data_IF_396026939452
#
_entry.id   IF_396026939452
#
_cell.length_a   1.000
_cell.length_b   1.000
_cell.length_c   1.000
_cell.angle_alpha   90.00
_cell.angle_beta   90.00
_cell.angle_gamma   90.00
#
_symmetry.space_group_name_H-M   'P 1'
#
loop_
_entity.id
_entity.type
_entity.pdbx_description
1 polymer ?
#
# COMPACT_ATOMS: atom_id res chain seq x y z
N UNK A 1 5.86 16.33 6.11
CA UNK A 1 4.51 16.27 6.42
C UNK A 1 3.67 17.45 6.18
N UNK A 2 3.85 18.11 5.97
CA UNK A 2 3.21 19.31 5.24
C UNK A 2 2.92 18.97 3.89
N UNK A 3 3.92 19.10 3.44
CA UNK A 3 3.19 18.33 1.50
C UNK A 3 3.00 17.13 1.60
N UNK A 4 3.31 16.37 1.85
CA UNK A 4 3.07 14.89 1.97
C UNK A 4 1.54 14.74 2.31
N UNK A 5 1.06 15.41 3.69
CA UNK A 5 0.02 15.33 4.13
C UNK A 5 -1.26 15.86 3.35
N UNK A 6 -0.93 16.73 2.43
CA UNK A 6 -1.91 17.14 1.21
C UNK A 6 -2.28 16.70 -0.13
N UNK A 7 -0.97 15.93 0.10
CA UNK A 7 -1.50 14.86 -1.54
C UNK A 7 -1.70 13.46 -1.25
N UNK A 8 -1.70 13.25 0.55
CA UNK A 8 -2.08 12.32 0.66
C UNK A 8 -3.57 12.37 0.78
N UNK A 9 -4.31 13.42 1.55
CA UNK A 9 -5.57 13.21 1.39
C UNK A 9 -6.51 13.00 -0.03
N UNK A 10 -6.04 13.20 -1.25
CA UNK A 10 -6.28 12.74 -2.30
C UNK A 10 -5.73 11.47 -2.88
N UNK A 11 -4.92 11.15 -2.14
CA UNK A 11 -4.68 9.86 -2.72
C UNK A 11 -5.45 9.00 -2.10
N UNK A 12 -5.53 9.02 -0.29
CA UNK A 12 -6.21 8.28 0.73
C UNK A 12 -7.47 7.90 0.18
N UNK A 13 -8.43 9.12 0.07
CA UNK A 13 -10.19 9.23 -0.33
C UNK A 13 -9.89 9.09 -1.86
N UNK A 14 -9.25 8.81 -2.59
CA UNK A 14 -9.61 8.48 -4.19
C UNK A 14 -9.03 6.76 -3.87
N UNK A 15 -8.41 6.12 -3.03
CA UNK A 15 -8.09 5.05 -3.17
C UNK A 15 -9.31 4.55 -2.16
N UNK A 16 -9.89 4.63 -1.36
CA UNK A 16 -10.80 4.63 -0.33
C UNK A 16 -12.45 4.46 -1.18
N UNK A 17 -12.45 5.70 -1.56
CA UNK A 17 -13.38 5.77 -2.73
C UNK A 17 -13.82 4.95 -3.75
N UNK A 18 -12.41 4.56 -4.63
CA UNK A 18 -12.46 3.49 -5.34
C UNK A 18 -13.01 1.91 -5.43
N UNK A 19 -12.45 2.05 -3.93
CA UNK A 19 -12.58 0.49 -3.37
C UNK A 19 -13.52 -0.12 -2.66
N UNK A 20 -13.97 1.16 -1.92
CA UNK A 20 -15.34 0.78 -1.01
C UNK A 20 -16.63 1.51 -1.63
N UNK A 21 -16.52 2.89 -1.94
CA UNK A 21 -17.80 3.47 -2.29
C UNK A 21 -18.08 3.19 -4.00
N UNK A 22 -17.51 3.42 -5.24
CA UNK A 22 -17.46 3.39 -6.34
C UNK A 22 -17.53 1.78 -6.67
N UNK A 23 -16.95 1.32 -6.24
CA UNK A 23 -16.96 -0.58 -6.43
C UNK A 23 -17.74 -0.82 -6.58
N UNK A 24 -18.99 -1.81 -7.38
CA UNK A 24 -20.20 -2.25 -6.90
C UNK A 24 -19.72 -3.22 -5.84
N UNK A 25 -20.99 -3.62 -4.92
CA UNK A 25 -20.70 -4.84 -3.98
C UNK A 25 -19.40 -4.31 -2.93
N UNK A 26 -18.95 -2.87 -3.15
CA UNK A 26 -18.38 -2.43 -1.82
C UNK A 26 -17.06 -3.11 -1.74
N UNK A 27 -16.83 -3.44 -0.33
CA UNK A 27 -15.65 -3.83 -0.14
C UNK A 27 -15.47 -5.84 -0.08
N UNK A 28 -16.55 -6.40 -0.31
CA UNK A 28 -17.09 -7.66 -0.68
C UNK A 28 -17.00 -7.97 -2.01
N UNK A 29 -16.82 -7.06 -2.91
CA UNK A 29 -15.88 -6.73 -4.21
C UNK A 29 -14.27 -6.72 -4.18
N UNK A 30 -13.74 -6.71 -3.25
CA UNK A 30 -12.61 -6.60 -3.14
C UNK A 30 -12.17 -7.97 -2.88
N UNK A 31 -11.30 -8.83 -4.37
CA UNK A 31 -10.93 -10.29 -4.33
C UNK A 31 -9.66 -10.22 -4.99
N UNK A 32 -8.93 -11.15 -5.05
CA UNK A 32 -7.64 -11.07 -5.75
C UNK A 32 -8.12 -10.92 -7.50
N UNK A 33 -9.23 -11.52 -8.21
CA UNK A 33 -9.36 -11.30 -9.26
C UNK A 33 -9.17 -9.39 -9.44
N UNK A 34 -10.50 -8.96 -8.35
CA UNK A 34 -10.22 -7.04 -8.37
C UNK A 34 -8.89 -6.96 -8.08
N UNK A 35 -8.00 -6.67 -7.42
CA UNK A 35 -6.88 -6.69 -7.08
C UNK A 35 -6.37 -6.67 -8.17
N UNK A 36 -6.28 -7.93 -9.10
CA UNK A 36 -5.03 -8.00 -10.23
C UNK A 36 -5.76 -7.57 -10.74
N UNK A 37 -6.48 -7.24 -11.76
CA UNK A 37 -7.09 -6.45 -12.67
C UNK A 37 -7.28 -4.70 -12.08
N UNK A 38 -6.94 -4.49 -11.22
CA UNK A 38 -6.67 -3.11 -10.92
C UNK A 38 -5.06 -2.73 -10.94
N UNK A 39 -4.24 -3.49 -10.48
CA UNK A 39 -2.70 -4.03 -10.76
C UNK A 39 -2.34 -4.51 -11.97
N UNK A 40 -3.22 -4.83 -12.70
CA UNK A 40 -3.10 -5.15 -14.22
C UNK A 40 -2.90 -3.76 -15.32
N UNK A 41 -2.87 -2.40 -14.54
CA UNK A 41 -2.99 -0.95 -15.01
C UNK A 41 -2.25 -0.36 -14.48
N UNK A 42 -0.88 0.45 -15.07
CA UNK A 42 -0.20 1.01 -14.84
C UNK A 42 -0.72 2.32 -13.74
N UNK A 43 -1.45 2.99 -14.30
CA UNK A 43 -2.01 4.11 -13.75
C UNK A 43 -2.39 3.73 -12.02
N UNK A 44 -2.96 2.35 -11.67
CA UNK A 44 -3.26 2.16 -10.42
C UNK A 44 -1.92 1.74 -9.59
N UNK A 45 -0.62 1.00 -10.32
CA UNK A 45 0.17 0.63 -9.63
C UNK A 45 1.27 1.71 -9.19
N UNK A 46 1.13 2.80 -9.71
CA UNK A 46 2.07 3.97 -9.77
C UNK A 46 1.06 5.07 -8.55
N UNK A 47 -0.33 4.89 -8.44
CA UNK A 47 -1.01 5.34 -7.17
C UNK A 47 -0.83 4.85 -6.20
N UNK A 48 -0.69 3.48 -5.66
CA UNK A 48 -0.56 2.55 -4.81
C UNK A 48 0.21 3.01 -4.26
N UNK A 49 1.75 2.95 -5.42
CA UNK A 49 2.97 3.00 -4.95
C UNK A 49 3.46 4.17 -4.12
N UNK A 50 3.21 5.45 -4.78
CA UNK A 50 3.28 7.03 -4.55
C UNK A 50 2.50 6.92 -3.26
N UNK A 51 1.42 6.31 -2.79
CA UNK A 51 0.52 6.43 -1.57
C UNK A 51 1.38 5.69 -0.42
N UNK A 52 2.00 4.65 -0.96
CA UNK A 52 2.63 3.93 -0.03
C UNK A 52 3.81 4.50 0.68
N UNK A 53 4.76 5.15 -0.39
CA UNK A 53 5.79 5.94 0.08
C UNK A 53 5.21 6.77 0.93
N UNK A 54 4.72 7.72 0.69
CA UNK A 54 4.47 8.93 0.81
C UNK A 54 3.52 8.85 2.81
N UNK A 55 2.64 7.80 2.62
CA UNK A 55 1.99 7.68 3.88
C UNK A 55 3.00 7.21 4.49
N UNK A 56 3.84 6.03 4.22
CA UNK A 56 4.45 5.36 5.42
C UNK A 56 5.75 6.17 5.71
N UNK A 57 6.32 6.93 5.27
CA UNK A 57 7.30 8.63 5.52
C UNK A 57 6.83 9.39 6.12
N UNK A 58 5.40 9.57 5.95
CA UNK A 58 4.47 10.85 6.64
C UNK A 58 4.20 10.47 7.83
N UNK A 59 3.88 9.26 7.97
CA UNK A 59 3.45 8.42 9.46
C UNK A 59 4.54 7.63 10.28
N UNK A 60 5.56 7.40 9.69
CA UNK A 60 6.86 7.12 10.10
C UNK A 60 7.91 8.68 10.53
N UNK A 61 7.35 9.19 10.38
CA UNK A 61 8.04 10.85 10.90
C UNK A 61 7.42 11.38 12.35
N UNK A 62 5.96 10.97 11.64
CA UNK A 62 5.02 11.50 13.05
C UNK A 62 5.27 10.69 14.25
N UNK A 63 5.30 9.11 13.80
CA UNK A 63 5.59 8.09 14.97
C UNK A 63 7.13 8.52 15.37
N UNK A 64 7.82 9.09 14.85
CA UNK A 64 9.58 9.78 15.69
C UNK A 64 9.13 10.59 16.78
N UNK A 65 8.12 11.86 15.75
CA UNK A 65 7.46 12.84 16.52
C UNK A 65 7.10 12.18 18.33
N UNK A 66 6.65 11.51 17.78
CA UNK A 66 5.31 10.60 19.49
C UNK A 66 6.35 9.96 20.21
N UNK A 67 7.46 9.31 19.78
CA UNK A 67 8.65 8.42 20.29
C UNK A 67 9.48 9.18 21.44
N UNK A 68 9.96 10.37 20.15
CA UNK A 68 10.91 11.64 21.12
C UNK A 68 10.09 12.37 22.18
N UNK A 69 8.57 12.42 22.13
CA UNK A 69 7.38 12.90 23.51
C UNK A 69 7.71 12.34 24.58
N UNK A 70 7.24 10.77 24.32
CA UNK A 70 6.48 10.47 24.98
C UNK A 70 7.46 8.74 25.89
N UNK A 71 8.79 8.46 25.29
CA UNK A 71 9.49 7.55 25.60
C UNK A 71 10.68 8.38 26.06
N UNK A 72 10.65 8.37 27.75
CA UNK A 72 11.82 9.16 28.78
C UNK A 72 12.89 8.11 28.43
N UNK A 73 13.08 7.14 28.37
CA UNK A 73 13.97 6.14 28.74
C UNK A 73 14.54 5.85 27.43
N UNK A 74 16.39 6.27 27.70
CA UNK A 74 17.07 6.76 26.13
C UNK A 74 17.38 4.94 25.56
N UNK A 75 17.55 4.10 26.11
CA UNK A 75 17.31 2.93 25.01
C UNK A 75 16.14 2.15 25.02
N UNK A 76 15.10 2.58 25.01
CA UNK A 76 13.95 2.09 24.54
C UNK A 76 13.24 2.97 23.68
N UNK A 77 13.87 4.65 23.99
CA UNK A 77 13.56 5.67 22.92
C UNK A 77 14.69 5.22 21.48
N UNK A 78 15.90 4.55 21.76
CA UNK A 78 16.31 4.17 20.47
C UNK A 78 15.50 2.98 19.61
N UNK A 79 15.04 2.07 20.31
CA UNK A 79 15.26 1.00 20.31
C UNK A 79 13.76 1.20 19.33
N UNK A 80 13.07 2.04 19.51
CA UNK A 80 11.78 2.28 19.33
C UNK A 80 11.70 3.15 17.73
N UNK A 81 12.93 4.17 17.39
CA UNK A 81 13.00 4.14 16.29
C UNK A 81 14.22 3.98 15.39
N UNK A 82 14.28 2.83 16.09
CA UNK A 82 15.00 2.04 15.48
C UNK A 82 14.46 1.10 14.48
N UNK A 83 12.99 0.47 15.05
CA UNK A 83 12.19 -0.64 14.65
C UNK A 83 11.15 0.13 13.84
N UNK A 84 10.88 1.67 14.06
CA UNK A 84 10.01 2.35 13.26
C UNK A 84 10.79 2.42 11.88
N UNK A 85 11.77 2.77 11.67
CA UNK A 85 12.68 2.50 10.53
C UNK A 85 12.98 1.69 9.91
N UNK A 86 13.21 0.22 10.31
CA UNK A 86 13.32 -1.07 9.77
C UNK A 86 11.91 -1.49 9.60
N UNK A 87 11.18 -0.98 9.91
CA UNK A 87 9.48 -1.56 9.88
C UNK A 87 8.98 -0.48 8.67
N UNK A 88 9.51 0.95 8.54
CA UNK A 88 9.29 1.59 7.53
C UNK A 88 9.96 1.24 6.22
N UNK A 89 11.49 0.61 5.95
CA UNK A 89 11.74 -0.14 5.32
C UNK A 89 11.38 -0.62 4.45
N UNK A 90 11.09 -1.79 5.76
CA UNK A 90 10.44 -3.18 5.48
C UNK A 90 9.22 -3.39 4.21
N UNK A 91 8.34 -2.73 4.62
CA UNK A 91 6.70 -2.15 3.93
C UNK A 91 7.08 -1.50 2.70
N UNK A 92 7.96 -0.75 2.59
CA UNK A 92 8.30 0.50 1.26
C UNK A 92 8.71 -0.69 0.51
N UNK A 93 9.58 -1.58 0.54
CA UNK A 93 10.35 -2.42 -0.19
C UNK A 93 9.46 -3.53 -0.36
N UNK A 94 8.55 -3.94 0.40
CA UNK A 94 7.92 -5.39 -0.03
C UNK A 94 6.70 -4.66 -0.99
N UNK A 95 5.37 -3.74 -0.53
CA UNK A 95 4.67 -3.17 -0.96
C UNK A 95 5.32 -2.55 -2.36
N UNK A 96 6.46 -2.15 -2.76
CA UNK A 96 6.43 -1.61 -3.68
C UNK A 96 7.58 -3.23 -4.95
N UNK A 97 7.45 -3.99 -4.28
CA UNK A 97 7.87 -5.00 -5.05
C UNK A 97 6.90 -5.67 -5.52
N UNK A 98 5.63 -6.37 -4.38
CA UNK A 98 4.69 -6.89 -4.92
C UNK A 98 3.54 -5.96 -5.80
N UNK A 99 3.73 -4.55 -5.52
CA UNK A 99 3.04 -4.08 -6.66
C UNK A 99 3.70 -4.11 -7.99
N UNK A 100 4.93 -4.22 -8.41
CA UNK A 100 5.41 -4.46 -9.46
C UNK A 100 6.17 -5.97 -10.19
N UNK A 101 5.66 -6.49 -8.92
CA UNK A 101 5.93 -8.12 -9.43
C UNK A 101 4.86 -9.12 -9.26
N UNK A 102 3.50 -8.58 -9.12
CA UNK A 102 2.48 -9.40 -8.79
C UNK A 102 1.60 -10.20 -10.29
N UNK A 103 1.51 -11.21 -10.11
CA UNK A 103 1.57 -11.26 -11.75
C UNK A 103 -0.14 -12.06 -11.69
N UNK A 104 -1.45 -11.57 -11.93
CA UNK A 104 -2.21 -12.07 -11.71
C UNK A 104 -2.67 -13.35 -12.37
N UNK A 105 -2.08 -13.71 -13.39
CA UNK A 105 -2.32 -14.78 -14.41
C UNK A 105 -0.88 -15.46 -14.80
N UNK A 106 -0.11 -16.04 -14.20
CA UNK A 106 0.35 -16.82 -14.11
C UNK A 106 0.64 -18.10 -14.79
N UNK A 107 1.76 -18.06 -15.92
CA UNK A 107 2.08 -19.10 -16.67
C UNK A 107 1.85 -20.79 -16.25
N UNK A 108 1.36 -21.64 -16.82
CA UNK A 108 0.94 -22.89 -16.29
C UNK A 108 0.10 -22.96 -14.80
N UNK A 109 -0.79 -22.38 -15.04
CA UNK A 109 -1.52 -22.24 -14.00
C UNK A 109 -3.34 -22.68 -14.61
N UNK A 110 -3.95 -23.32 -14.02
CA UNK A 110 -4.85 -24.23 -13.87
C UNK A 110 -5.99 -23.11 -15.14
N UNK A 111 -6.54 -23.16 -16.00
CA UNK A 111 -7.50 -21.84 -16.64
C UNK A 111 -8.59 -22.01 -15.85
N UNK A 112 -9.47 -23.21 -15.29
CA UNK A 112 -10.36 -22.95 -14.44
C UNK A 112 -10.27 -22.13 -13.13
N UNK A 113 -8.98 -21.59 -13.05
CA UNK A 113 -8.74 -20.97 -11.57
C UNK A 113 -8.41 -19.60 -11.91
N UNK A 114 -8.26 -19.25 -12.91
CA UNK A 114 -7.36 -17.67 -13.20
C UNK A 114 -8.99 -16.98 -13.68
N UNK A 115 -8.87 -15.81 -12.71
CA UNK A 115 -9.80 -14.91 -13.51
C UNK A 115 -9.88 -14.54 -15.05
N UNK A 116 -10.94 -14.34 -15.26
CA UNK A 116 -11.86 -14.35 -16.80
C UNK A 116 -10.92 -13.37 -17.33
N UNK A 117 -10.20 -12.45 -16.59
CA UNK A 117 -9.67 -11.18 -17.20
C UNK A 117 -8.05 -12.00 -18.15
N UNK A 118 -8.00 -12.90 -17.38
CA UNK A 118 -6.54 -13.75 -17.81
C UNK A 118 -6.55 -14.29 -19.15
N UNK A 119 -7.94 -14.74 -19.83
CA UNK A 119 -8.21 -15.22 -21.21
C UNK A 119 -8.14 -13.88 -21.77
N UNK A 120 -8.03 -12.40 -21.36
CA UNK A 120 -8.45 -11.84 -22.94
C UNK A 120 -6.85 -11.14 -22.59
N UNK A 121 -5.74 -11.12 -21.87
CA UNK A 121 -4.30 -11.00 -22.08
C UNK A 121 -3.72 -11.65 -23.44
#
# INVERSE_FOLDING_TARGET
>A
MRASGVVLVVLIFGHLAYNLLWTPGGIHAVDFGFVGGKLAQPFWQWWDVLMLWLAILHGSNGMRTIVNDYVHKPTIRAVALWAIGIAAAILIILGTLITFTFNPCPEGADPSLLPSFCAEL
#
